data_IF_344017045892
#
_entry.id   IF_344017045892
#
_cell.length_a   1.000
_cell.length_b   1.000
_cell.length_c   1.000
_cell.angle_alpha   90.00
_cell.angle_beta   90.00
_cell.angle_gamma   90.00
#
_symmetry.space_group_name_H-M   'P 1'
#
loop_
_entity.id
_entity.type
_entity.pdbx_description
1 polymer ?
#
# COMPACT_ATOMS: atom_id res chain seq x y z
N UNK A 1 17.21 5.15 -22.30
CA UNK A 1 16.39 5.99 -22.51
C UNK A 1 16.77 6.36 -21.84
N UNK A 2 16.61 8.11 -22.39
CA UNK A 2 17.55 9.27 -21.21
C UNK A 2 16.51 9.67 -19.86
N UNK A 3 15.17 9.12 -20.02
CA UNK A 3 14.30 9.14 -18.40
C UNK A 3 15.12 8.34 -17.82
N UNK A 4 15.90 7.20 -17.88
CA UNK A 4 16.06 6.04 -16.98
C UNK A 4 17.05 6.65 -16.02
N UNK A 5 17.88 7.93 -16.04
CA UNK A 5 18.96 8.73 -15.73
C UNK A 5 17.93 9.91 -14.96
N UNK A 6 16.84 10.02 -14.64
CA UNK A 6 16.53 10.98 -14.24
C UNK A 6 15.39 10.74 -13.37
N UNK A 7 14.80 9.68 -14.10
CA UNK A 7 13.71 9.35 -12.96
C UNK A 7 13.86 7.61 -11.93
N UNK A 8 14.69 7.13 -12.21
CA UNK A 8 14.86 5.74 -11.77
C UNK A 8 16.03 6.16 -10.63
N UNK A 9 15.54 5.00 -9.74
CA UNK A 9 16.33 5.09 -8.18
C UNK A 9 16.75 3.86 -7.87
N UNK A 10 17.72 3.01 -8.40
CA UNK A 10 17.80 1.72 -8.55
C UNK A 10 17.93 0.83 -6.90
N UNK A 11 18.05 2.22 -6.26
CA UNK A 11 17.46 1.94 -4.40
C UNK A 11 16.47 1.58 -3.54
N UNK A 12 15.60 1.70 -5.39
CA UNK A 12 14.36 2.40 -4.69
C UNK A 12 13.99 3.63 -3.97
N UNK A 13 12.78 4.90 -3.90
CA UNK A 13 12.45 5.69 -3.76
C UNK A 13 11.67 5.64 -2.82
N UNK A 14 12.94 6.18 -1.72
CA UNK A 14 12.14 6.04 0.00
C UNK A 14 11.55 7.24 0.74
N UNK A 15 10.25 7.07 1.69
CA UNK A 15 9.78 8.17 2.32
C UNK A 15 9.16 7.77 3.48
N UNK A 16 9.27 8.79 3.85
CA UNK A 16 8.79 8.93 5.50
C UNK A 16 7.78 9.82 5.71
N UNK A 17 7.31 9.37 6.72
CA UNK A 17 6.08 10.87 7.08
C UNK A 17 6.87 12.06 7.82
N UNK A 18 6.45 13.09 7.50
CA UNK A 18 6.74 14.59 7.64
C UNK A 18 5.79 15.62 8.09
N UNK A 19 6.08 16.67 8.94
CA UNK A 19 5.20 17.16 9.15
C UNK A 19 5.26 18.86 8.19
N UNK A 20 4.79 19.58 7.00
CA UNK A 20 5.34 21.00 6.55
C UNK A 20 4.06 21.49 6.82
N UNK A 21 4.43 23.09 7.34
CA UNK A 21 3.57 23.72 7.51
C UNK A 21 2.12 23.51 8.01
N UNK A 22 2.14 22.45 9.23
CA UNK A 22 0.86 22.30 9.87
C UNK A 22 0.37 21.02 8.44
N UNK A 23 0.73 20.51 8.02
CA UNK A 23 0.05 19.71 6.62
C UNK A 23 0.84 18.44 6.80
N UNK A 24 0.05 17.04 7.21
CA UNK A 24 0.98 16.19 6.87
C UNK A 24 1.39 15.86 5.64
N UNK A 25 2.54 15.40 5.00
CA UNK A 25 3.61 15.51 4.17
C UNK A 25 3.95 13.69 4.16
N UNK A 26 4.75 13.97 2.83
CA UNK A 26 5.58 12.54 2.90
C UNK A 26 7.13 13.60 2.46
N UNK A 27 8.23 12.69 2.88
CA UNK A 27 9.35 13.75 2.32
C UNK A 27 10.38 12.55 1.99
N UNK A 28 11.24 12.54 0.37
CA UNK A 28 11.94 11.48 -0.11
C UNK A 28 13.32 11.79 0.94
N UNK A 29 14.45 10.81 1.60
CA UNK A 29 15.35 10.37 2.29
C UNK A 29 16.19 9.60 1.32
N UNK A 30 17.53 9.37 1.93
CA UNK A 30 18.27 8.95 1.91
C UNK A 30 18.58 7.14 2.62
N UNK A 31 18.89 6.58 2.01
CA UNK A 31 18.98 5.04 2.83
C UNK A 31 19.02 4.98 4.14
N UNK A 32 20.19 5.82 4.82
CA UNK A 32 20.71 5.42 5.98
C UNK A 32 19.73 6.54 6.47
N UNK A 33 19.17 7.69 6.57
CA UNK A 33 17.96 8.82 6.87
C UNK A 33 17.13 7.32 7.43
N UNK A 34 16.35 7.43 6.04
CA UNK A 34 15.89 5.95 6.22
C UNK A 34 15.49 4.83 7.08
N UNK A 35 16.49 4.37 7.44
CA UNK A 35 17.30 3.20 8.22
C UNK A 35 16.78 3.90 9.65
N UNK A 36 17.58 4.89 9.74
CA UNK A 36 17.52 5.01 10.91
C UNK A 36 15.91 5.70 11.21
N UNK A 37 15.44 6.56 10.63
CA UNK A 37 13.86 6.81 11.00
C UNK A 37 12.62 5.19 11.25
N UNK A 38 13.26 4.03 10.46
CA UNK A 38 12.83 3.03 10.65
C UNK A 38 12.70 2.45 12.32
N UNK A 39 14.26 2.95 12.72
CA UNK A 39 15.00 2.14 14.10
C UNK A 39 14.70 3.10 15.23
N UNK A 40 14.57 4.94 14.78
CA UNK A 40 14.06 5.57 15.78
C UNK A 40 12.95 5.53 16.85
N UNK A 41 11.88 5.72 17.82
CA UNK A 41 10.68 5.58 17.71
C UNK A 41 10.63 7.57 17.71
N UNK A 42 10.78 7.88 16.61
CA UNK A 42 10.35 9.21 16.19
C UNK A 42 9.58 9.20 14.85
N UNK A 43 8.41 8.85 15.73
CA UNK A 43 6.88 9.18 15.32
C UNK A 43 7.26 10.67 15.18
N UNK A 44 7.08 10.92 13.80
CA UNK A 44 7.42 12.53 13.28
C UNK A 44 8.31 12.84 13.49
N UNK A 45 10.10 12.94 12.43
CA UNK A 45 11.02 13.41 12.13
C UNK A 45 10.75 14.94 12.41
N UNK A 46 11.67 15.78 12.40
CA UNK A 46 11.44 17.68 12.23
C UNK A 46 11.04 17.65 11.31
N UNK A 47 10.86 19.14 10.49
CA UNK A 47 10.67 19.83 9.61
C UNK A 47 12.55 19.67 8.52
N UNK A 48 13.56 18.99 9.43
CA UNK A 48 14.74 19.27 8.89
C UNK A 48 15.77 17.91 8.47
N UNK A 49 14.74 16.91 7.99
CA UNK A 49 15.11 15.61 7.74
C UNK A 49 16.44 15.28 7.09
N UNK A 50 16.11 16.25 6.02
CA UNK A 50 17.74 16.26 4.98
C UNK A 50 18.60 17.46 5.23
N UNK A 51 17.98 18.20 5.74
CA UNK A 51 19.64 19.42 6.16
C UNK A 51 20.31 19.00 6.87
N UNK A 52 19.97 18.07 8.28
CA UNK A 52 20.83 17.43 8.75
C UNK A 52 21.22 16.27 8.78
N UNK A 53 21.28 15.43 7.17
CA UNK A 53 21.57 14.80 6.66
C UNK A 53 22.87 14.30 6.72
N UNK A 54 23.66 13.68 6.79
CA UNK A 54 25.03 13.03 5.87
C UNK A 54 25.03 13.29 4.03
N UNK A 55 24.11 11.98 4.26
CA UNK A 55 23.65 11.17 2.86
C UNK A 55 22.64 12.27 2.24
N UNK A 56 22.37 12.80 1.04
CA UNK A 56 21.38 13.46 0.17
C UNK A 56 20.85 12.16 -0.80
N UNK A 57 19.32 12.03 -1.10
CA UNK A 57 18.29 11.12 -1.77
C UNK A 57 19.32 11.10 -3.10
N UNK A 58 19.29 10.02 -3.90
CA UNK A 58 19.59 10.08 -5.28
C UNK A 58 18.67 11.29 -5.74
N UNK A 59 19.28 11.94 -6.71
CA UNK A 59 18.42 13.10 -7.55
C UNK A 59 17.36 12.90 -8.76
N UNK A 60 16.27 13.01 -8.14
CA UNK A 60 15.30 12.82 -9.62
C UNK A 60 14.87 14.00 -10.07
N UNK A 61 14.47 14.09 -11.15
CA UNK A 61 13.91 15.45 -11.71
C UNK A 61 12.47 14.77 -12.12
N UNK A 62 11.23 14.58 -11.62
CA UNK A 62 10.13 14.52 -12.24
C UNK A 62 9.34 15.63 -12.98
N UNK A 63 10.00 16.93 -12.64
CA UNK A 63 9.71 18.29 -13.21
C UNK A 63 9.65 17.88 -15.05
N UNK A 64 10.08 16.94 -15.29
CA UNK A 64 11.01 16.61 -16.55
C UNK A 64 9.23 16.55 -17.13
N UNK A 65 8.48 15.87 -16.27
CA UNK A 65 7.28 14.97 -16.64
C UNK A 65 6.34 16.40 -17.14
N UNK A 66 6.28 17.28 -16.63
CA UNK A 66 5.23 18.78 -16.90
C UNK A 66 6.04 19.34 -17.95
N UNK A 67 6.97 18.85 -18.80
CA UNK A 67 7.75 20.13 -20.15
C UNK A 67 6.07 19.72 -21.00
N UNK A 68 5.49 18.86 -21.78
CA UNK A 68 4.82 18.21 -22.29
C UNK A 68 4.31 16.52 -22.35
N UNK A 69 3.22 16.73 -22.82
CA UNK A 69 2.27 15.27 -22.67
C UNK A 69 3.03 14.12 -23.28
N UNK A 70 4.00 13.90 -24.10
CA UNK A 70 4.61 13.04 -24.73
C UNK A 70 5.79 12.61 -23.57
N UNK A 71 6.36 13.54 -23.11
CA UNK A 71 7.37 13.39 -22.20
C UNK A 71 6.57 12.49 -21.25
N UNK A 72 5.11 13.20 -21.00
CA UNK A 72 4.56 12.54 -19.50
C UNK A 72 3.95 11.22 -19.51
N UNK A 73 3.92 10.56 -20.99
CA UNK A 73 3.36 9.83 -21.36
C UNK A 73 4.45 8.54 -21.14
N UNK A 74 5.73 8.89 -21.72
CA UNK A 74 6.69 8.15 -21.96
C UNK A 74 7.40 7.81 -20.61
N UNK A 75 7.42 8.97 -20.05
CA UNK A 75 8.21 9.02 -18.11
C UNK A 75 7.16 8.69 -17.03
N UNK A 76 6.03 8.81 -17.17
CA UNK A 76 5.34 8.65 -15.94
C UNK A 76 5.31 7.16 -15.95
N UNK A 77 5.16 6.13 -16.82
CA UNK A 77 5.59 4.68 -16.42
C UNK A 77 6.99 4.46 -15.83
N UNK A 78 7.94 5.03 -16.15
CA UNK A 78 9.41 4.96 -15.72
C UNK A 78 9.37 5.21 -13.99
N UNK A 79 8.95 6.89 -14.06
CA UNK A 79 8.95 6.97 -12.64
C UNK A 79 8.51 6.23 -11.22
N UNK A 80 7.07 5.57 -11.81
CA UNK A 80 6.07 4.86 -10.87
C UNK A 80 6.50 3.69 -11.08
N UNK A 81 7.42 2.62 -11.92
CA UNK A 81 7.67 1.81 -12.30
C UNK A 81 8.96 1.06 -10.72
N UNK A 82 9.62 2.46 -10.26
CA UNK A 82 10.60 2.23 -9.43
C UNK A 82 9.83 1.58 -8.09
N UNK A 83 10.62 0.99 -7.23
CA UNK A 83 9.96 0.69 -6.15
C UNK A 83 9.78 1.51 -4.88
N UNK A 84 8.67 1.92 -4.74
CA UNK A 84 8.59 2.95 -3.64
C UNK A 84 8.70 2.35 -2.29
N UNK A 85 9.45 2.86 -1.20
CA UNK A 85 9.43 1.68 -0.41
C UNK A 85 8.82 3.06 1.26
N UNK A 86 7.95 2.99 1.90
CA UNK A 86 7.25 3.66 2.75
C UNK A 86 7.86 3.28 4.24
N UNK A 87 7.98 4.16 5.21
CA UNK A 87 8.56 3.73 6.23
C UNK A 87 7.17 3.25 7.22
N UNK A 88 6.05 4.02 6.82
CA UNK A 88 5.03 3.21 7.86
C UNK A 88 3.76 3.86 6.79
N UNK A 89 2.44 3.68 7.32
CA UNK A 89 1.04 4.07 6.92
C UNK A 89 0.72 5.46 6.84
N UNK A 90 1.43 6.13 7.93
CA UNK A 90 1.21 7.65 7.50
C UNK A 90 1.70 8.29 5.85
N UNK A 91 3.08 7.52 6.07
CA UNK A 91 3.65 8.12 4.98
C UNK A 91 3.41 7.69 3.97
N UNK A 92 2.57 6.50 3.58
CA UNK A 92 2.15 6.27 2.43
C UNK A 92 0.57 6.94 2.51
N UNK A 93 0.01 7.39 3.29
CA UNK A 93 -1.26 7.77 3.08
C UNK A 93 -0.79 9.07 2.52
N UNK A 94 -0.04 10.01 3.43
CA UNK A 94 0.00 11.40 2.81
C UNK A 94 0.76 11.12 1.35
N UNK A 95 1.72 10.23 1.17
CA UNK A 95 2.04 9.86 -0.19
C UNK A 95 0.49 9.75 -1.31
N UNK A 96 -0.10 9.27 -1.29
CA UNK A 96 -1.38 9.06 -2.07
C UNK A 96 -2.58 9.67 -2.00
N UNK A 97 -2.59 10.16 -0.69
CA UNK A 97 -3.74 11.33 -1.27
C UNK A 97 -3.51 12.47 -2.08
N UNK A 98 -1.80 12.70 -2.80
CA UNK A 98 -1.28 13.94 -3.25
C UNK A 98 -1.38 13.61 -4.87
N UNK A 99 -0.97 11.99 -4.55
CA UNK A 99 -1.32 11.16 -6.39
C UNK A 99 -2.69 11.33 -7.54
N UNK A 100 -3.73 11.23 -6.51
CA UNK A 100 -5.14 11.37 -7.30
C UNK A 100 -5.21 9.66 -7.86
N UNK A 101 -6.05 9.30 -8.62
CA UNK A 101 -6.51 8.44 -9.51
C UNK A 101 -5.94 8.15 -10.84
N UNK A 102 -5.42 8.76 -11.60
CA UNK A 102 -4.45 9.01 -13.03
C UNK A 102 -3.12 8.54 -12.71
N UNK A 103 -2.13 8.69 -11.33
CA UNK A 103 -0.93 9.01 -11.45
C UNK A 103 -1.20 7.06 -10.55
N UNK A 104 -2.37 7.02 -9.89
CA UNK A 104 -1.83 5.99 -9.13
C UNK A 104 -1.87 4.34 -10.00
N UNK A 105 -2.82 4.81 -10.35
CA UNK A 105 -2.82 3.69 -11.98
C UNK A 105 -1.60 2.87 -12.69
N UNK A 106 -0.13 3.88 -12.65
CA UNK A 106 0.74 3.74 -13.22
C UNK A 106 1.63 3.36 -11.92
N UNK A 107 1.75 2.75 -10.81
CA UNK A 107 2.04 2.74 -9.71
C UNK A 107 2.22 0.81 -9.62
N UNK A 108 3.28 0.45 -9.64
CA UNK A 108 4.10 -0.98 -9.85
C UNK A 108 4.10 -2.00 -8.76
N UNK A 109 5.10 -0.74 -8.19
CA UNK A 109 6.09 -2.05 -6.90
C UNK A 109 5.82 -1.04 -5.50
N UNK A 110 5.82 -1.48 -4.62
CA UNK A 110 5.80 -0.62 -3.54
C UNK A 110 6.13 -1.72 -2.31
N UNK A 111 6.37 -0.99 -1.39
CA UNK A 111 6.96 -1.37 0.36
C UNK A 111 7.17 -1.36 1.46
N UNK A 112 6.14 -1.20 2.17
CA UNK A 112 5.42 -1.62 3.50
C UNK A 112 6.93 -1.27 4.72
N UNK A 113 7.25 -0.73 5.20
CA UNK A 113 8.50 -1.20 6.11
C UNK A 113 7.93 -0.71 7.70
N UNK A 114 6.94 -0.44 7.82
CA UNK A 114 6.01 0.04 9.33
C UNK A 114 4.69 -0.40 9.05
N UNK A 115 4.36 -0.43 10.35
CA UNK A 115 2.80 -0.57 10.99
C UNK A 115 2.09 0.27 12.04
N UNK A 116 0.87 0.89 11.51
CA UNK A 116 0.44 1.47 13.30
C UNK A 116 0.10 0.93 13.67
N UNK A 117 0.55 0.85 15.51
CA UNK A 117 0.39 0.18 16.27
C UNK A 117 -0.36 1.08 17.69
N UNK A 118 -0.34 2.30 17.37
CA UNK A 118 -0.60 3.26 18.44
C UNK A 118 -2.20 3.59 18.20
N UNK A 119 -2.95 4.01 19.02
CA UNK A 119 -4.34 4.31 18.58
C UNK A 119 -4.24 5.30 17.24
N UNK A 120 -3.95 6.60 17.60
CA UNK A 120 -3.37 7.79 15.69
C UNK A 120 -2.68 7.13 15.18
N UNK A 121 -1.79 6.21 14.93
CA UNK A 121 -1.40 5.00 13.93
C UNK A 121 -2.26 3.98 13.12
N UNK A 122 -3.04 3.71 13.97
CA UNK A 122 -3.84 2.14 13.66
C UNK A 122 -5.22 3.13 12.52
N UNK A 123 -5.84 4.12 12.57
CA UNK A 123 -6.14 4.83 11.63
C UNK A 123 -5.68 5.18 10.91
N UNK A 124 -4.42 5.28 10.70
CA UNK A 124 -3.80 5.12 9.02
C UNK A 124 -3.80 3.88 8.40
N UNK A 125 -3.40 3.17 9.29
CA UNK A 125 -3.33 1.56 8.64
C UNK A 125 -4.75 1.35 7.26
N UNK A 126 -6.08 1.94 7.61
CA UNK A 126 -7.21 1.66 6.90
C UNK A 126 -7.30 2.61 5.84
N UNK A 127 -6.48 3.96 6.35
CA UNK A 127 -6.75 5.59 5.60
C UNK A 127 -6.30 4.81 4.50
N UNK A 128 -4.52 4.27 4.53
CA UNK A 128 -3.65 4.50 3.43
C UNK A 128 -4.14 3.20 2.59
N UNK A 129 -4.62 2.00 2.94
CA UNK A 129 -5.72 1.09 1.90
C UNK A 129 -6.47 1.35 1.31
N UNK A 130 -7.44 2.81 1.78
CA UNK A 130 -8.73 3.24 1.14
C UNK A 130 -8.47 3.94 0.12
N UNK A 131 -7.22 4.56 0.10
CA UNK A 131 -6.52 5.64 -0.87
C UNK A 131 -6.05 4.95 -2.05
N UNK A 132 -5.70 4.07 -1.64
CA UNK A 132 -5.06 2.81 -2.59
C UNK A 132 -5.64 2.33 -3.54
N UNK A 133 -6.98 2.57 -3.51
CA UNK A 133 -7.74 1.36 -4.09
C UNK A 133 -7.44 1.93 -5.45
N UNK A 134 -7.17 2.93 -5.82
CA UNK A 134 -6.97 3.26 -7.71
C UNK A 134 -5.64 2.73 -8.18
N UNK A 135 -4.87 1.98 -6.95
CA UNK A 135 -3.74 1.49 -7.92
C UNK A 135 -3.79 -0.31 -7.68
N UNK A 136 -5.01 -0.64 -8.74
CA UNK A 136 -5.23 -1.97 -9.10
C UNK A 136 -3.97 -2.85 -10.32
N UNK A 137 -2.78 -1.74 -11.09
CA UNK A 137 -2.35 -2.30 -11.72
C UNK A 137 -0.87 -2.65 -11.21
N UNK A 138 -0.77 -2.35 -9.31
CA UNK A 138 0.24 -3.43 -8.52
C UNK A 138 0.84 -4.23 -9.01
N UNK A 139 1.73 -5.04 -9.63
CA UNK A 139 2.56 -6.21 -9.75
C UNK A 139 3.14 -6.73 -8.79
N UNK A 140 3.45 -5.83 -7.62
CA UNK A 140 3.83 -5.90 -6.12
C UNK A 140 3.44 -5.17 -5.14
N UNK A 141 3.26 -5.78 -3.87
CA UNK A 141 2.87 -4.93 -2.91
C UNK A 141 3.61 -5.68 -1.68
N UNK A 142 5.01 -5.18 -0.92
CA UNK A 142 5.80 -6.02 -0.32
C UNK A 142 5.88 -5.03 1.51
N UNK A 143 4.68 -5.90 2.66
CA UNK A 143 4.95 -5.49 3.77
C UNK A 143 6.03 -6.13 4.61
N UNK A 144 7.14 -5.79 4.82
CA UNK A 144 8.27 -6.05 5.23
C UNK A 144 8.37 -5.70 7.07
N UNK A 145 6.77 -6.01 7.85
CA UNK A 145 6.72 -5.26 9.30
C UNK A 145 5.70 -6.36 9.70
N UNK A 146 5.70 -6.47 10.84
CA UNK A 146 4.62 -7.47 11.68
C UNK A 146 3.37 -6.78 11.64
N UNK A 147 2.30 -7.34 11.28
CA UNK A 147 0.80 -6.77 10.96
C UNK A 147 0.35 -6.35 12.08
N UNK A 148 0.36 -5.72 12.35
CA UNK A 148 -0.69 -5.30 13.73
C UNK A 148 0.13 -5.97 15.09
N UNK A 149 -1.05 -6.36 15.95
CA UNK A 149 -0.89 -7.10 17.32
C UNK A 149 -2.23 -7.96 16.73
N UNK A 150 -1.34 -9.19 16.68
CA UNK A 150 -2.71 -10.68 16.87
C UNK A 150 -2.03 -11.68 17.35
N UNK A 151 -3.11 -12.36 18.24
CA UNK A 151 -2.34 -13.55 18.94
C UNK A 151 -2.03 -15.11 18.28
N UNK A 152 -2.71 -14.87 16.55
CA UNK A 152 -2.35 -16.09 15.93
C UNK A 152 -2.20 -15.74 14.37
N UNK A 153 -2.00 -16.28 13.68
CA UNK A 153 -1.73 -16.44 12.26
C UNK A 153 -3.07 -15.64 11.61
N UNK A 154 -4.10 -16.43 12.10
CA UNK A 154 -5.19 -16.64 11.18
C UNK A 154 -5.70 -15.13 11.74
N UNK A 155 -5.43 -14.68 13.26
CA UNK A 155 -5.79 -12.93 13.55
C UNK A 155 -4.93 -11.93 12.64
N UNK A 156 -3.97 -12.17 12.11
CA UNK A 156 -2.78 -11.82 11.17
C UNK A 156 -3.65 -11.49 9.80
N UNK A 157 -4.53 -12.53 9.60
CA UNK A 157 -5.12 -12.51 7.94
C UNK A 157 -6.44 -11.69 8.82
N UNK A 158 -6.82 -11.74 9.48
CA UNK A 158 -8.44 -10.89 9.63
C UNK A 158 -8.04 -9.76 10.16
N UNK A 159 -6.70 -8.99 11.01
CA UNK A 159 -6.57 -7.49 11.15
C UNK A 159 -5.97 -7.27 9.63
N UNK A 160 -4.97 -8.05 8.44
CA UNK A 160 -4.78 -6.91 7.50
C UNK A 160 -6.17 -7.13 6.21
N UNK A 161 -7.45 -7.85 6.69
CA UNK A 161 -8.20 -7.76 5.46
C UNK A 161 -9.09 -6.68 6.24
N UNK A 162 -9.01 -6.44 8.00
CA UNK A 162 -9.98 -5.17 8.64
C UNK A 162 -9.42 -3.86 7.56
N UNK A 163 -7.92 -4.47 7.91
CA UNK A 163 -7.23 -2.48 7.43
C UNK A 163 -7.11 -2.39 6.18
N UNK A 164 -7.14 -3.78 5.05
CA UNK A 164 -6.69 -3.01 3.74
C UNK A 164 -7.89 -3.63 3.41
N UNK A 165 -9.11 -3.82 3.32
CA UNK A 165 -10.14 -4.52 2.40
C UNK A 165 -10.78 -3.61 1.20
N UNK A 166 -10.46 -2.06 1.45
CA UNK A 166 -11.00 -1.60 0.24
C UNK A 166 -9.85 -1.94 -1.13
N UNK A 167 -9.24 -1.25 -0.92
CA UNK A 167 -7.55 -2.08 -1.76
C UNK A 167 -7.80 -3.81 -2.65
N UNK A 168 -7.95 -4.69 -1.25
CA UNK A 168 -7.55 -6.08 -1.59
C UNK A 168 -8.99 -6.42 -2.49
N UNK A 169 -10.42 -5.62 -2.18
CA UNK A 169 -11.51 -5.88 -3.36
C UNK A 169 -11.14 -5.22 -4.09
N UNK A 170 -10.59 -3.88 -4.51
CA UNK A 170 -10.60 -3.18 -5.76
C UNK A 170 -10.00 -3.98 -6.79
N UNK A 171 -8.83 -4.69 -6.23
CA UNK A 171 -8.15 -5.16 -6.84
C UNK A 171 -8.70 -6.99 -7.20
N UNK A 172 -9.33 -7.16 -6.07
CA UNK A 172 -9.96 -8.84 -7.19
C UNK A 172 -10.85 -8.41 -8.37
N UNK A 173 -11.60 -6.91 -8.08
CA UNK A 173 -12.36 -6.15 -8.83
C UNK A 173 -12.15 -6.42 -10.16
N UNK A 174 -10.71 -5.51 -10.51
CA UNK A 174 -10.40 -5.30 -11.55
C UNK A 174 -9.59 -6.56 -12.18
N UNK A 175 -9.51 -7.29 -11.86
CA UNK A 175 -9.05 -8.66 -12.08
C UNK A 175 -9.82 -9.88 -11.65
N UNK A 176 -11.01 -9.45 -11.93
CA UNK A 176 -12.17 -10.48 -12.16
C UNK A 176 -11.78 -11.59 -11.77
N UNK A 177 -11.52 -11.60 -10.36
CA UNK A 177 -11.05 -12.46 -9.22
C UNK A 177 -10.74 -12.34 -7.42
N UNK A 178 -12.18 -12.52 -6.64
CA UNK A 178 -12.00 -11.97 -5.40
C UNK A 178 -10.82 -11.94 -4.42
N UNK A 179 -9.59 -12.94 -4.65
CA UNK A 179 -8.23 -13.29 -4.13
C UNK A 179 -7.13 -13.14 -4.66
N UNK A 180 -7.32 -12.24 -5.78
CA UNK A 180 -6.01 -11.55 -6.67
C UNK A 180 -5.34 -11.18 -6.16
N UNK A 181 -5.52 -10.12 -4.90
CA UNK A 181 -4.63 -9.50 -4.16
C UNK A 181 -3.63 -10.03 -3.57
N UNK A 182 -3.85 -11.47 -3.54
CA UNK A 182 -2.91 -12.56 -2.77
C UNK A 182 -1.45 -12.87 -3.84
N UNK A 183 -1.90 -12.41 -4.96
CA UNK A 183 -1.14 -13.34 -6.08
C UNK A 183 0.70 -11.73 -5.95
N UNK A 184 -0.08 -10.39 -5.46
CA UNK A 184 0.99 -9.28 -5.54
C UNK A 184 1.20 -9.38 -4.05
N UNK A 185 0.25 -9.62 -2.95
CA UNK A 185 0.68 -9.22 -1.67
C UNK A 185 2.19 -9.85 -1.10
N UNK A 186 2.88 -9.50 -1.01
CA UNK A 186 4.30 -10.19 -1.08
C UNK A 186 4.76 -9.71 1.12
N UNK A 187 4.92 -11.42 1.50
CA UNK A 187 5.28 -10.20 3.14
C UNK A 187 6.85 -11.13 3.09
N UNK A 188 7.10 -9.84 4.37
CA UNK A 188 8.86 -10.24 4.85
C UNK A 188 8.41 -11.90 5.82
N UNK A 189 9.83 -11.96 5.78
CA UNK A 189 10.14 -13.43 7.10
C UNK A 189 9.23 -13.12 8.30
N UNK A 190 9.74 -11.95 8.26
CA UNK A 190 9.35 -11.93 10.09
C UNK A 190 7.94 -11.34 10.30
N UNK A 191 7.06 -11.09 9.24
CA UNK A 191 5.83 -10.33 9.20
C UNK A 191 5.00 -11.46 10.23
N UNK A 192 4.91 -12.77 9.97
CA UNK A 192 4.14 -13.52 10.62
C UNK A 192 4.84 -14.22 12.16
N UNK A 193 5.68 -13.71 12.61
CA UNK A 193 6.85 -13.82 13.61
C UNK A 193 6.37 -13.68 14.64
N UNK A 194 5.01 -12.94 15.04
CA UNK A 194 4.78 -12.65 16.37
C UNK A 194 4.19 -13.56 17.48
N UNK A 195 3.10 -14.55 16.74
CA UNK A 195 2.29 -15.56 17.48
C UNK A 195 3.85 -16.60 18.01
N UNK A 196 3.31 -17.31 18.97
CA UNK A 196 3.83 -18.47 19.57
C UNK A 196 3.75 -19.64 18.74
N UNK A 197 3.49 -19.77 17.10
CA UNK A 197 3.45 -20.38 16.08
C UNK A 197 4.91 -21.37 16.00
N UNK A 198 4.74 -22.20 16.20
CA UNK A 198 5.72 -23.61 16.24
C UNK A 198 5.71 -23.73 14.58
N UNK A 199 5.11 -23.28 14.10
CA UNK A 199 5.03 -23.46 12.16
C UNK A 199 6.03 -23.35 11.08
N UNK A 200 6.52 -24.04 10.28
CA UNK A 200 7.62 -23.84 9.64
C UNK A 200 7.06 -22.41 8.53
N UNK A 201 7.77 -21.35 8.41
CA UNK A 201 7.34 -20.64 7.36
C UNK A 201 6.60 -20.47 5.97
N UNK A 202 6.58 -21.34 5.48
CA UNK A 202 6.38 -21.97 4.73
C UNK A 202 4.57 -22.38 5.12
N UNK A 203 4.15 -22.97 5.87
CA UNK A 203 2.83 -23.41 6.79
C UNK A 203 2.28 -21.82 7.14
N UNK A 204 3.22 -20.90 7.65
CA UNK A 204 2.39 -19.69 8.62
C UNK A 204 1.93 -18.72 7.26
N UNK A 205 2.54 -19.05 6.22
CA UNK A 205 2.42 -18.60 4.65
C UNK A 205 0.84 -19.23 4.27
N UNK A 206 0.59 -20.22 4.24
CA UNK A 206 -0.38 -20.62 3.70
C UNK A 206 -1.76 -20.25 4.45
N UNK A 207 -1.45 -20.82 6.03
CA UNK A 207 -2.23 -20.38 6.78
C UNK A 207 -3.06 -19.04 6.74
N UNK A 208 -1.94 -18.21 6.22
CA UNK A 208 -2.38 -16.61 6.61
C UNK A 208 -3.36 -16.55 4.82
N UNK A 209 -2.86 -17.15 3.82
CA UNK A 209 -3.68 -16.98 2.64
C UNK A 209 -4.66 -17.40 2.76
N UNK A 210 -4.70 -18.73 2.81
CA UNK A 210 -6.04 -19.71 3.12
C UNK A 210 -7.13 -18.75 4.13
N UNK A 211 -7.14 -18.26 5.17
CA UNK A 211 -7.64 -17.83 6.02
C UNK A 211 -7.96 -16.27 5.36
N UNK A 212 -7.18 -15.04 4.72
CA UNK A 212 -7.62 -14.03 3.73
C UNK A 212 -8.22 -14.25 2.80
N UNK A 213 -8.07 -15.36 1.43
CA UNK A 213 -8.70 -15.70 0.82
C UNK A 213 -10.24 -16.02 1.13
N UNK A 214 -10.56 -16.86 2.46
CA UNK A 214 -11.76 -16.95 3.05
C UNK A 214 -12.76 -15.83 3.12
N UNK A 215 -11.98 -14.64 3.69
CA UNK A 215 -13.06 -13.52 3.98
C UNK A 215 -13.10 -12.77 2.89
N UNK A 216 -12.27 -12.66 1.72
CA UNK A 216 -12.68 -12.03 0.55
C UNK A 216 -13.52 -12.75 -0.35
N UNK A 217 -13.94 -14.07 -0.17
CA UNK A 217 -14.57 -14.72 -0.83
C UNK A 217 -15.92 -15.00 -0.11
N UNK A 218 -16.01 -15.30 1.07
CA UNK A 218 -17.33 -14.54 2.15
C UNK A 218 -18.16 -13.34 1.78
N UNK A 219 -16.71 -11.77 1.43
CA UNK A 219 -17.56 -10.77 1.26
C UNK A 219 -18.05 -10.60 0.40
N UNK A 220 -17.34 -11.13 -0.89
CA UNK A 220 -17.81 -11.49 -2.44
C UNK A 220 -19.35 -11.91 -2.50
N UNK A 221 -19.36 -13.27 -1.81
CA UNK A 221 -20.60 -13.94 -1.85
C UNK A 221 -21.66 -13.39 -1.08
N UNK A 222 -21.15 -12.29 -0.03
CA UNK A 222 -22.37 -11.24 0.75
C UNK A 222 -23.13 -10.10 0.12
N UNK A 223 -22.16 -9.70 -1.11
CA UNK A 223 -22.26 -8.47 -2.10
C UNK A 223 -23.48 -9.06 -2.95
N UNK A 224 -22.75 -9.97 -3.89
CA UNK A 224 -23.97 -10.89 -4.66
C UNK A 224 -25.26 -11.31 -4.62
N UNK A 225 -25.15 -11.48 -3.17
CA UNK A 225 -26.57 -12.25 -2.49
C UNK A 225 -27.15 -11.26 -2.25
N UNK A 226 -27.06 -9.62 -1.95
CA UNK A 226 -27.97 -8.69 -1.81
C UNK A 226 -28.31 -8.18 -3.39
N UNK A 227 -27.14 -8.34 -4.07
CA UNK A 227 -27.89 -7.62 -5.97
C UNK A 227 -29.18 -8.81 -6.32
N UNK A 228 -28.86 -9.77 -6.05
CA UNK A 228 -30.07 -10.72 -6.72
C UNK A 228 -31.28 -10.57 -5.94
N UNK A 229 -31.12 -9.92 -4.86
CA UNK A 229 -32.57 -10.14 -3.95
C UNK A 229 -32.76 -8.51 -4.60
N UNK A 230 -32.32 -7.72 -4.79
CA UNK A 230 -33.29 -6.56 -5.47
C UNK A 230 -33.82 -6.36 -6.90
N UNK A 231 -32.94 -7.35 -7.96
CA UNK A 231 -33.43 -7.31 -8.92
C UNK A 231 -35.04 -7.89 -8.83
N UNK A 232 -35.43 -8.36 -7.75
CA UNK A 232 -36.55 -9.41 -7.69
C UNK A 232 -38.11 -8.68 -7.50
N UNK A 233 -38.05 -7.56 -7.18
CA UNK A 233 -38.91 -6.75 -7.01
C UNK A 233 -39.38 -5.22 -7.93
N UNK A 234 -39.29 -5.85 -9.36
CA UNK A 234 -40.32 -5.09 -9.89
C UNK A 234 -41.12 -5.64 -11.07
N UNK A 235 -42.28 -6.01 -10.23
CA UNK A 235 -43.92 -6.60 -10.68
C UNK A 235 -43.79 -5.77 -11.98
N UNK A 236 -44.32 -5.69 -13.44
CA UNK A 236 -45.48 -6.32 -13.34
C UNK A 236 -46.74 -6.18 -13.06
N UNK A 237 -47.46 -5.01 -12.81
CA UNK A 237 -48.84 -4.88 -12.76
C UNK A 237 -49.30 -3.26 -12.69
N UNK A 238 -49.90 -2.81 -14.22
CA UNK A 238 -50.89 -3.96 -14.88
C UNK A 238 -51.37 -2.75 -15.82
N UNK A 239 -52.15 -3.51 -16.66
CA UNK A 239 -53.19 -3.23 -17.26
C UNK A 239 -54.68 -2.50 -16.82
N UNK A 240 -54.44 -1.42 -17.26
CA UNK A 240 -56.18 -0.86 -17.70
C UNK A 240 -56.34 0.41 -18.40
#
# INVERSE_FOLDING_TARGET
MIYSYALTDTSGIKFVAVQRHRRRCVERVSSKTFDQALHGRLYYQSSKINDDADEQPTILVPSLLAVNKQIHQEGCDILYSNELVFADPIALYAFLINLGPGSASHLRKMRLKGWGYGRTSKAYNNACFAVLIWATNLEKFYIDTSIGWYRNIRHAAVQLYRDAFPWLEAVGNAKGRSDAALDILELGEKCLDRGYSTYPDTQRRKIFDDELSRHLRQQQKRVMAKTVKRTKVSKVSGDS
#
